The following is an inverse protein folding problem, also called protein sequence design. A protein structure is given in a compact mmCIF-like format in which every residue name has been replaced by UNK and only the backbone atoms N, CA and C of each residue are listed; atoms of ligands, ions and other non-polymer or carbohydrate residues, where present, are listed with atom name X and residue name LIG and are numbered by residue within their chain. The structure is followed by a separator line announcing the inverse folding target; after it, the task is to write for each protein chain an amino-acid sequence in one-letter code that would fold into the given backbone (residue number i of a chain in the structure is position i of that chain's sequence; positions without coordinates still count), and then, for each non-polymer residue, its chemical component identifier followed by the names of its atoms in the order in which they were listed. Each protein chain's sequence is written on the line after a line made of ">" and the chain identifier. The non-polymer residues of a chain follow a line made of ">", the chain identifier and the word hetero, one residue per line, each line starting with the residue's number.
data_IF_039636065407
#
_entry.id   IF_039636065407
#
_cell.length_a   1.000
_cell.length_b   1.000
_cell.length_c   1.000
_cell.angle_alpha   90.00
_cell.angle_beta   90.00
_cell.angle_gamma   90.00
#
_symmetry.space_group_name_H-M   'P 1'
#
loop_
_entity.id
_entity.type
_entity.pdbx_description
1 polymer ?
#
# COMPACT_ATOMS: atom_id res chain seq x y z
N UNK A 1 9.78 12.86 -23.92
CA UNK A 1 9.14 11.77 -23.44
C UNK A 1 8.36 12.36 -22.49
N UNK A 2 6.90 12.09 -22.92
CA UNK A 2 6.06 11.37 -23.63
C UNK A 2 4.91 11.89 -24.17
N UNK A 3 3.98 11.67 -25.42
CA UNK A 3 3.04 12.50 -25.67
C UNK A 3 2.09 11.55 -25.09
N UNK A 4 1.86 10.99 -23.63
CA UNK A 4 1.17 10.42 -22.86
C UNK A 4 -0.14 10.84 -22.55
N UNK A 5 -1.39 10.77 -22.96
CA UNK A 5 -2.58 10.94 -22.36
C UNK A 5 -2.51 10.61 -21.19
N UNK A 6 -3.65 11.63 -20.38
CA UNK A 6 -4.15 11.73 -19.27
C UNK A 6 -4.74 10.10 -18.95
N UNK A 7 -5.41 10.11 -19.35
CA UNK A 7 -5.79 8.69 -19.41
C UNK A 7 -4.41 7.56 -18.93
N UNK A 8 -2.90 7.45 -19.68
CA UNK A 8 -2.54 6.33 -19.57
C UNK A 8 -2.22 6.52 -18.68
N UNK A 9 -1.82 7.93 -17.73
CA UNK A 9 -0.94 8.52 -16.72
C UNK A 9 -1.87 7.95 -15.37
N UNK A 10 -3.01 8.06 -16.31
CA UNK A 10 -3.76 7.33 -14.56
C UNK A 10 -3.55 5.62 -14.49
N UNK A 11 -3.64 5.10 -16.03
CA UNK A 11 -3.63 3.48 -15.59
C UNK A 11 -1.90 3.31 -15.23
N UNK A 12 -1.12 4.03 -15.65
CA UNK A 12 0.23 3.45 -15.05
C UNK A 12 0.29 3.87 -13.42
N UNK A 13 -0.59 5.31 -12.91
CA UNK A 13 -0.40 4.93 -11.57
C UNK A 13 -1.05 4.26 -10.94
N UNK A 14 -2.77 3.49 -11.23
CA UNK A 14 -3.01 3.45 -10.38
C UNK A 14 -2.29 1.37 -10.43
N UNK A 15 -1.80 0.92 -11.64
CA UNK A 15 -0.81 -0.45 -11.84
C UNK A 15 0.45 -0.31 -11.36
N UNK A 16 0.58 0.67 -10.79
CA UNK A 16 2.06 0.96 -10.19
C UNK A 16 1.78 1.04 -8.47
N UNK A 17 0.70 1.32 -8.10
CA UNK A 17 0.21 1.52 -6.95
C UNK A 17 -0.66 0.24 -6.82
N UNK A 18 -1.04 -0.86 -7.27
CA UNK A 18 -1.75 -1.74 -7.06
C UNK A 18 -0.73 -2.83 -6.84
N UNK A 19 0.77 -2.76 -7.50
CA UNK A 19 1.65 -3.81 -7.18
C UNK A 19 2.41 -3.53 -6.35
N UNK A 20 2.05 -2.78 -5.45
CA UNK A 20 2.87 -2.10 -4.39
C UNK A 20 1.61 -2.97 -3.15
N UNK A 21 0.43 -2.47 -3.32
CA UNK A 21 -0.61 -2.38 -2.52
C UNK A 21 -0.47 -4.41 -1.54
N UNK A 22 0.16 -5.34 -2.22
CA UNK A 22 0.35 -6.61 -1.51
C UNK A 22 1.47 -6.30 -0.40
N UNK A 23 0.62 -6.68 0.71
CA UNK A 23 0.97 -6.59 1.94
C UNK A 23 2.12 -5.50 2.78
N UNK A 24 1.11 -3.92 2.30
CA UNK A 24 1.37 -2.84 2.72
C UNK A 24 1.35 -2.84 4.20
N UNK A 25 1.29 -2.10 4.95
CA UNK A 25 1.27 -1.94 6.67
C UNK A 25 -0.20 -1.34 6.67
N UNK A 26 -0.29 -0.57 5.79
CA UNK A 26 -1.85 0.38 6.04
C UNK A 26 -2.92 -0.67 5.98
N UNK A 27 -2.65 -1.56 5.32
CA UNK A 27 -3.98 -2.55 4.12
C UNK A 27 -4.20 -3.51 5.90
N UNK A 28 -2.84 -3.61 7.04
CA UNK A 28 -3.35 -4.32 8.35
C UNK A 28 -4.25 -3.79 9.22
N UNK A 29 -3.65 -2.16 9.34
CA UNK A 29 -4.15 -1.22 10.11
C UNK A 29 -5.69 -0.74 9.80
N UNK A 30 -5.97 -1.35 8.23
CA UNK A 30 -7.04 -0.33 8.23
C UNK A 30 -8.42 -2.17 8.13
N UNK A 31 -7.75 -3.69 8.06
CA UNK A 31 -8.28 -4.50 8.61
C UNK A 31 -8.65 -4.83 9.64
N UNK A 32 -7.45 -4.33 10.60
CA UNK A 32 -7.68 -4.30 12.08
C UNK A 32 -8.42 -3.87 13.27
N UNK A 33 -8.76 -2.53 12.27
CA UNK A 33 -9.51 -1.31 12.57
C UNK A 33 -10.88 -1.08 12.41
N UNK A 34 -11.08 -2.29 10.91
CA UNK A 34 -12.44 -2.41 10.34
C UNK A 34 -13.02 -3.35 11.63
N UNK A 35 -12.58 -4.31 12.14
CA UNK A 35 -13.02 -5.32 13.15
C UNK A 35 -13.44 -4.24 14.23
N UNK A 36 -13.70 -3.01 14.77
CA UNK A 36 -13.91 -2.65 15.69
C UNK A 36 -14.83 -1.52 15.77
N UNK A 37 -14.15 -0.64 14.37
CA UNK A 37 -14.88 0.66 14.14
C UNK A 37 -15.95 0.00 12.65
N UNK A 38 -16.70 1.28 12.40
CA UNK A 38 -17.58 0.85 10.74
C UNK A 38 -16.59 1.57 9.88
N UNK A 39 -16.38 0.22 8.72
CA UNK A 39 -15.16 0.46 7.90
C UNK A 39 -15.31 1.56 6.75
N UNK A 40 -16.37 1.97 6.66
CA UNK A 40 -16.39 3.16 6.01
C UNK A 40 -15.64 4.71 6.79
N UNK A 41 -15.93 4.11 7.63
CA UNK A 41 -15.15 5.64 8.57
C UNK A 41 -14.06 5.26 8.93
N UNK A 42 -13.02 4.08 8.79
CA UNK A 42 -11.46 3.66 8.91
C UNK A 42 -11.34 4.06 7.41
N UNK A 43 -12.03 3.54 6.28
CA UNK A 43 -11.65 4.00 4.69
C UNK A 43 -11.39 5.33 4.64
N UNK A 44 -12.45 6.44 5.10
CA UNK A 44 -12.58 7.56 4.56
C UNK A 44 -11.55 8.21 5.46
N UNK A 45 -10.71 7.90 6.95
CA UNK A 45 -9.47 8.47 7.43
C UNK A 45 -8.73 8.41 6.76
N UNK A 46 -8.81 7.29 6.36
CA UNK A 46 -7.37 6.59 6.04
C UNK A 46 -7.15 7.23 4.34
N UNK A 47 -8.13 7.45 3.48
CA UNK A 47 -8.11 7.71 2.15
C UNK A 47 -8.06 8.90 2.26
N UNK A 48 -8.88 9.77 3.14
CA UNK A 48 -8.38 11.59 3.50
C UNK A 48 -6.72 11.61 4.10
N UNK A 49 -6.15 10.33 4.51
CA UNK A 49 -4.35 10.83 4.60
C UNK A 49 -3.61 10.26 3.51
N UNK A 50 -4.71 9.63 2.84
CA UNK A 50 -3.49 9.25 1.78
C UNK A 50 -3.54 10.25 0.50
N UNK A 51 -5.07 10.66 0.54
CA UNK A 51 -5.12 11.59 -0.51
C UNK A 51 -4.53 13.07 -0.45
N UNK A 52 -4.13 13.21 1.37
CA UNK A 52 -3.18 14.52 1.28
C UNK A 52 -1.64 13.90 1.21
N UNK A 53 -1.44 13.45 1.59
CA UNK A 53 -0.15 12.04 0.99
C UNK A 53 0.64 12.43 -0.06
N UNK A 54 -0.47 11.87 -1.37
CA UNK A 54 -0.18 11.47 -2.24
C UNK A 54 -0.15 13.17 -3.24
N UNK A 55 -0.63 14.45 -2.62
CA UNK A 55 -0.85 15.60 -3.28
C UNK A 55 0.64 16.27 -2.45
N UNK A 56 1.06 15.91 -1.55
CA UNK A 56 2.22 16.50 -0.83
C UNK A 56 3.32 15.80 -1.69
N UNK A 57 3.45 14.64 -1.84
CA UNK A 57 4.64 13.79 -2.99
C UNK A 57 4.21 14.39 -4.09
N UNK A 58 2.92 14.42 -4.97
CA UNK A 58 3.40 14.90 -6.34
C UNK A 58 3.87 16.35 -6.07
N UNK A 59 3.43 17.29 -5.44
CA UNK A 59 3.54 18.81 -5.21
C UNK A 59 5.57 18.48 -4.88
N UNK A 60 6.08 17.69 -3.86
CA UNK A 60 7.50 17.52 -3.79
C UNK A 60 8.45 17.29 -4.83
N UNK A 61 7.35 16.26 -5.50
CA UNK A 61 7.61 15.91 -7.24
C UNK A 61 8.47 16.50 -8.03
N UNK A 62 7.30 17.12 -8.21
CA UNK A 62 7.32 18.14 -9.65
C UNK A 62 8.06 19.32 -8.90
N UNK A 63 8.25 19.72 -7.98
CA UNK A 63 9.37 20.91 -7.24
C UNK A 63 10.29 20.24 -7.29
N UNK A 64 11.08 19.36 -7.09
CA UNK A 64 12.70 18.86 -7.32
C UNK A 64 12.75 18.86 -8.79
N UNK A 65 12.17 18.82 -9.76
CA UNK A 65 12.58 18.78 -10.98
C UNK A 65 12.71 19.83 -11.61
N UNK A 66 11.95 21.02 -11.10
CA UNK A 66 12.42 22.47 -11.33
C UNK A 66 13.76 23.20 -11.06
N UNK A 67 14.46 22.22 -9.89
CA UNK A 67 15.58 22.36 -9.33
C UNK A 67 16.79 21.38 -9.78
N UNK A 68 16.55 20.52 -9.92
CA UNK A 68 17.33 18.96 -10.60
C UNK A 68 17.65 18.79 -11.87
N UNK A 69 18.74 18.66 -12.76
CA UNK A 69 19.12 18.44 -14.05
C UNK A 69 18.48 17.29 -14.06
N UNK A 70 17.86 16.71 -15.46
CA UNK A 70 17.54 15.52 -15.83
C UNK A 70 18.37 14.21 -15.46
N UNK A 71 19.54 14.06 -15.75
CA UNK A 71 20.68 13.28 -15.27
C UNK A 71 20.44 12.86 -14.23
N UNK A 72 20.43 13.70 -13.15
CA UNK A 72 20.13 13.75 -11.53
C UNK A 72 18.88 12.86 -11.63
N UNK A 73 18.03 13.52 -12.28
CA UNK A 73 16.34 12.43 -11.37
C UNK A 73 16.33 10.97 -12.00
N UNK A 74 16.93 10.74 -13.15
CA UNK A 74 17.16 9.62 -13.53
C UNK A 74 18.40 8.54 -12.45
N UNK A 75 19.23 9.39 -12.51
CA UNK A 75 20.49 8.71 -11.26
C UNK A 75 19.19 8.50 -10.08
N UNK A 76 19.00 9.78 -9.45
CA UNK A 76 17.83 9.49 -8.12
C UNK A 76 17.09 8.30 -8.70
N UNK A 77 16.16 8.19 -9.49
CA UNK A 77 15.03 7.51 -9.54
C UNK A 77 15.22 5.75 -9.45
N UNK A 78 16.55 5.62 -11.01
CA UNK A 78 17.29 4.20 -10.88
C UNK A 78 18.05 3.67 -9.18
N UNK A 79 18.60 4.92 -8.54
CA UNK A 79 19.15 4.98 -7.14
C UNK A 79 17.76 4.54 -5.91
N UNK A 80 16.82 4.90 -6.26
CA UNK A 80 15.90 4.58 -5.34
C UNK A 80 14.87 3.19 -5.52
N UNK A 81 15.34 2.86 -6.62
CA UNK A 81 14.60 1.56 -6.76
C UNK A 81 15.44 0.79 -6.64
N UNK A 82 16.98 0.80 -6.22
CA UNK A 82 17.85 -0.21 -6.26
C UNK A 82 18.19 0.24 -4.77
N UNK A 83 17.85 1.45 -3.88
CA UNK A 83 17.50 1.43 -2.56
C UNK A 83 16.49 0.24 -2.09
N UNK A 84 15.21 0.69 -2.80
CA UNK A 84 14.47 -0.37 -2.13
C UNK A 84 14.03 -1.75 -2.39
N UNK A 85 15.30 -2.48 -3.52
CA UNK A 85 15.40 -3.76 -4.02
C UNK A 85 16.45 -4.29 -2.65
N UNK A 86 17.28 -2.78 -2.24
CA UNK A 86 17.95 -3.44 -0.44
C UNK A 86 17.49 -3.85 0.65
N UNK A 87 16.44 -2.48 0.74
CA UNK A 87 15.87 -2.32 1.71
C UNK A 87 14.57 -3.90 2.02
N UNK A 88 13.79 -3.56 1.34
CA UNK A 88 12.92 -4.77 1.14
C UNK A 88 13.86 -6.19 1.44
N UNK A 89 14.80 -6.58 0.90
CA UNK A 89 15.88 -7.72 1.26
C UNK A 89 16.50 -7.47 2.66
N UNK A 90 16.76 -6.13 2.90
CA UNK A 90 16.79 -6.25 4.52
C UNK A 90 15.62 -5.95 5.41
N UNK A 91 14.81 -5.58 4.95
CA UNK A 91 13.91 -5.54 6.17
C UNK A 91 12.88 -6.98 5.93
N UNK A 92 13.51 -7.86 5.19
CA UNK A 92 13.09 -9.20 5.59
C UNK A 92 13.40 -9.87 6.95
N UNK A 93 12.02 -10.00 7.26
CA UNK A 93 12.09 -10.50 8.97
C UNK A 93 12.63 -11.50 9.47
N UNK A 94 14.11 -11.51 10.21
CA UNK A 94 14.66 -12.86 10.77
C UNK A 94 13.73 -13.65 11.12
N UNK A 95 13.99 -15.10 10.89
CA UNK A 95 12.65 -16.13 11.31
C UNK A 95 12.75 -16.41 12.50
N UNK A 96 13.38 -15.71 13.56
CA UNK A 96 12.87 -15.81 14.96
C UNK A 96 12.34 -14.62 15.37
N UNK A 97 12.23 -13.41 15.13
CA UNK A 97 11.75 -12.72 15.44
C UNK A 97 10.14 -12.86 15.89
N UNK A 98 9.42 -13.41 17.06
CA UNK A 98 8.37 -13.18 17.44
C UNK A 98 7.75 -11.84 16.41
N UNK A 99 6.90 -12.10 15.95
CA UNK A 99 6.08 -10.81 15.18
C UNK A 99 5.65 -9.79 16.34
N UNK A 100 6.45 -8.76 16.55
CA UNK A 100 6.16 -7.44 17.14
C UNK A 100 5.24 -7.16 16.57
N UNK A 101 3.98 -7.41 16.40
CA UNK A 101 2.81 -6.74 15.77
C UNK A 101 2.54 -5.25 15.95
N UNK A 102 2.55 -4.49 15.47
CA UNK A 102 2.94 -3.03 15.21
C UNK A 102 1.40 -2.58 15.96
N UNK A 103 0.71 -3.40 16.00
CA UNK A 103 -0.88 -2.74 16.80
C UNK A 103 -1.11 -3.39 17.70
N UNK A 104 0.12 -4.09 18.98
CA UNK A 104 -0.81 -4.63 20.29
C UNK A 104 -0.97 -3.13 21.24
N UNK A 105 -0.61 -1.98 20.71
CA UNK A 105 -0.96 -1.23 21.71
C UNK A 105 -2.44 -0.66 21.71
N UNK A 106 -3.46 -1.08 21.33
CA UNK A 106 -4.83 -0.83 20.93
C UNK A 106 -5.52 -1.67 21.90
N UNK A 107 -5.41 -2.21 23.40
CA UNK A 107 -6.46 -2.31 24.10
C UNK A 107 -6.25 -1.08 24.56
N UNK A 108 -7.86 -0.22 24.29
CA UNK A 108 -8.84 0.25 25.74
C UNK A 108 -10.34 -0.57 25.21
N UNK A 109 -11.21 -0.43 26.49
CA UNK A 109 -12.42 -0.79 26.52
C UNK A 109 -13.47 -0.16 26.16
N UNK A 110 -14.00 0.57 24.95
CA UNK A 110 -15.03 0.87 24.41
C UNK A 110 -15.12 1.76 23.54
N UNK A 111 -13.99 1.12 22.22
CA UNK A 111 -14.11 2.12 21.34
C UNK A 111 -13.20 3.25 21.04
N UNK A 112 -12.64 3.59 22.02
CA UNK A 112 -11.77 4.85 21.70
C UNK A 112 -10.08 4.56 21.43
N UNK A 113 -9.77 5.04 20.95
CA UNK A 113 -8.02 5.12 20.38
C UNK A 113 -7.50 6.32 21.12
N UNK A 114 -6.32 5.30 21.48
CA UNK A 114 -5.48 6.48 22.50
C UNK A 114 -4.21 6.80 21.66
N UNK A 115 -4.53 7.54 20.63
CA UNK A 115 -3.65 8.06 19.23
C UNK A 115 -2.47 9.26 19.63
N UNK A 116 -1.43 9.07 19.99
CA UNK A 116 -0.24 10.28 19.93
C UNK A 116 0.02 10.76 18.73
N UNK A 117 0.18 11.78 18.71
CA UNK A 117 1.44 12.54 17.60
C UNK A 117 2.65 12.18 17.64
N UNK A 118 3.33 11.73 16.90
CA UNK A 118 4.93 11.32 17.31
C UNK A 118 5.75 13.13 17.70
N UNK A 119 6.68 12.35 18.41
CA UNK A 119 7.89 13.70 18.87
C UNK A 119 7.02 14.75 19.73
N UNK A 120 5.50 15.12 19.63
CA UNK A 120 4.94 16.43 20.60
C UNK A 120 4.26 15.18 21.86
N UNK A 121 3.94 14.07 21.74
CA UNK A 121 3.44 13.69 22.68
C UNK A 121 1.70 13.92 23.05
N UNK A 122 1.19 14.72 22.16
CA UNK A 122 0.28 14.95 21.98
C UNK A 122 -1.23 14.45 21.98
N UNK A 123 -2.17 13.41 22.44
CA UNK A 123 -3.18 13.11 22.57
C UNK A 123 -4.14 13.58 21.39
N UNK A 124 -4.11 12.76 20.71
CA UNK A 124 -5.45 13.36 19.66
C UNK A 124 -6.92 12.83 19.98
N UNK A 125 -7.57 13.92 20.21
CA UNK A 125 -8.86 13.78 21.03
C UNK A 125 -9.73 13.02 19.73
N UNK A 126 -10.58 11.76 20.30
CA UNK A 126 -11.69 10.75 20.05
C UNK A 126 -12.85 11.64 19.52
N UNK A 127 -12.84 12.28 18.64
CA UNK A 127 -13.93 13.15 18.25
C UNK A 127 -13.92 12.55 16.86
N UNK A 128 -15.45 12.87 16.14
CA UNK A 128 -16.12 12.22 15.00
C UNK A 128 -15.89 10.93 14.78
N UNK A 129 -16.21 10.14 15.95
CA UNK A 129 -16.45 8.59 15.84
C UNK A 129 -15.05 7.80 16.09
N UNK A 130 -14.03 8.48 15.95
CA UNK A 130 -12.63 7.60 15.25
C UNK A 130 -12.23 8.15 14.45
N UNK A 131 -12.54 8.58 13.80
CA UNK A 131 -11.99 9.38 12.34
C UNK A 131 -10.99 10.06 12.48
N UNK A 132 -10.55 11.04 13.30
CA UNK A 132 -9.59 11.74 13.79
C UNK A 132 -8.13 11.18 14.51
N UNK A 133 -8.66 10.00 15.18
CA UNK A 133 -7.07 9.46 15.97
C UNK A 133 -6.61 8.16 14.42
N UNK A 134 -7.66 7.67 13.67
CA UNK A 134 -7.16 6.68 12.96
C UNK A 134 -6.84 7.62 11.57
N UNK A 135 -7.14 8.94 11.53
CA UNK A 135 -6.35 9.91 9.90
C UNK A 135 -4.87 9.98 10.34
N UNK A 136 -5.03 10.45 12.28
CA UNK A 136 -3.08 10.45 12.54
C UNK A 136 -2.57 9.33 12.40
N UNK A 137 -3.05 8.38 12.57
CA UNK A 137 -2.33 7.05 13.03
C UNK A 137 -1.98 6.35 11.28
N UNK A 138 -3.00 7.20 10.44
CA UNK A 138 -2.42 6.56 8.98
C UNK A 138 -1.40 7.64 8.30
N UNK A 139 -1.78 8.80 8.59
CA UNK A 139 -0.82 10.36 8.50
C UNK A 139 0.51 10.12 9.13
N UNK A 140 0.78 9.85 10.07
CA UNK A 140 1.75 9.38 10.79
C UNK A 140 2.55 8.35 10.27
N UNK A 141 1.84 7.32 10.35
CA UNK A 141 2.14 5.57 9.89
C UNK A 141 2.78 5.57 8.78
N UNK A 142 2.35 6.36 8.03
CA UNK A 142 2.50 6.32 6.60
C UNK A 142 4.07 6.88 5.85
N UNK A 143 4.38 7.62 7.04
CA UNK A 143 5.94 8.43 6.51
C UNK A 143 7.18 7.18 6.34
N UNK A 144 7.34 7.58 4.90
CA UNK A 144 8.59 6.95 4.38
C UNK A 144 7.85 5.46 3.49
N UNK A 145 6.86 5.29 3.39
CA UNK A 145 6.44 3.88 2.53
C UNK A 145 6.60 4.06 1.37
N UNK A 146 6.86 2.78 0.59
CA UNK A 146 6.96 2.84 -0.72
C UNK A 146 6.08 2.99 -1.73
N UNK A 147 5.06 3.44 -1.30
CA UNK A 147 3.62 3.91 -2.31
C UNK A 147 4.49 5.20 -2.26
N UNK A 148 4.75 5.99 -1.36
CA UNK A 148 5.45 7.89 -1.41
C UNK A 148 6.51 7.92 -2.25
N UNK A 149 7.38 7.12 -2.77
CA UNK A 149 8.47 7.02 -3.31
C UNK A 149 8.53 6.57 -4.92
N UNK A 150 7.27 5.80 -5.02
CA UNK A 150 6.41 5.51 -6.27
C UNK A 150 5.85 6.96 -7.27
N UNK A 151 4.96 7.63 -6.16
CA UNK A 151 4.31 8.71 -6.52
C UNK A 151 5.51 9.76 -6.37
N UNK A 152 6.18 9.68 -5.98
CA UNK A 152 7.20 11.06 -6.21
C UNK A 152 8.18 10.54 -7.39
N UNK A 153 8.41 9.39 -8.14
CA UNK A 153 8.78 8.94 -9.09
C UNK A 153 8.06 8.82 -10.01
N UNK A 154 6.81 8.71 -10.10
CA UNK A 154 5.97 9.11 -10.65
C UNK A 154 5.49 10.89 -11.62
N UNK A 155 5.69 11.79 -10.36
CA UNK A 155 5.40 12.97 -10.46
C UNK A 155 6.58 13.67 -10.95
N UNK A 156 8.05 12.94 -10.74
CA UNK A 156 9.32 13.83 -11.63
C UNK A 156 9.26 13.14 -12.90
N UNK A 157 8.93 11.81 -13.55
CA UNK A 157 8.58 11.76 -14.57
C UNK A 157 7.48 12.26 -15.71
N UNK A 158 6.21 12.55 -14.72
CA UNK A 158 4.98 12.94 -15.52
C UNK A 158 4.48 14.09 -14.83
N UNK A 159 5.26 14.73 -14.57
CA UNK A 159 5.15 16.34 -13.75
C UNK A 159 4.42 17.32 -14.26
N UNK A 160 3.99 17.28 -15.94
CA UNK A 160 2.52 18.01 -16.59
C UNK A 160 0.99 17.34 -16.11
N UNK A 161 1.67 15.72 -15.73
CA UNK A 161 0.05 14.74 -15.43
C UNK A 161 -0.28 14.98 -14.12
N UNK A 162 0.13 15.97 -13.01
CA UNK A 162 -0.31 16.06 -11.61
C UNK A 162 -1.53 14.89 -11.18
N UNK A 163 -2.75 15.78 -11.73
CA UNK A 163 -4.02 15.15 -11.55
C UNK A 163 -3.96 13.73 -11.97
N UNK A 164 -3.70 13.30 -12.95
CA UNK A 164 -3.88 11.81 -13.36
C UNK A 164 -2.96 10.60 -12.28
N UNK A 165 -1.88 11.25 -12.01
CA UNK A 165 -1.13 10.42 -10.71
C UNK A 165 -2.22 10.38 -9.37
N UNK A 166 -2.45 11.47 -9.28
CA UNK A 166 -3.22 11.34 -7.91
C UNK A 166 -4.68 10.76 -8.17
N UNK A 167 -5.31 10.69 -9.16
CA UNK A 167 -6.64 10.41 -9.45
C UNK A 167 -6.22 8.17 -9.99
N UNK A 168 -5.36 8.40 -10.25
CA UNK A 168 -4.84 6.58 -10.48
C UNK A 168 -4.52 6.18 -9.24
N UNK A 169 -3.68 6.86 -8.22
CA UNK A 169 -3.58 6.71 -7.57
C UNK A 169 -4.42 6.30 -5.90
N UNK A 170 -5.70 7.21 -6.36
CA UNK A 170 -6.63 7.02 -5.66
C UNK A 170 -8.19 6.05 -6.25
N UNK A 171 -7.75 5.86 -7.37
CA UNK A 171 -8.74 4.50 -7.86
C UNK A 171 -8.25 3.03 -7.80
N UNK A 172 -6.74 3.50 -7.22
CA UNK A 172 -6.44 1.74 -6.97
C UNK A 172 -6.46 1.55 -5.55
N UNK A 173 -6.14 2.87 -4.68
CA UNK A 173 -6.19 2.59 -2.72
C UNK A 173 -7.50 2.58 -2.13
N UNK A 174 -8.35 3.45 -2.98
CA UNK A 174 -10.20 3.39 -1.94
C UNK A 174 -10.54 1.95 -2.43
N UNK A 175 -10.71 1.51 -3.45
CA UNK A 175 -11.31 -0.25 -3.66
C UNK A 175 -11.12 -1.09 -2.87
N UNK A 176 -9.20 -0.93 -3.05
CA UNK A 176 -8.60 -2.15 -2.57
C UNK A 176 -9.38 -2.07 -0.90
N UNK A 177 -8.82 -0.55 -0.32
CA UNK A 177 -9.07 -0.44 1.21
C UNK A 177 -10.37 -1.24 1.36
N UNK A 178 -11.33 -0.57 0.68
CA UNK A 178 -12.63 -0.38 0.94
C UNK A 178 -13.19 -2.43 0.73
N UNK A 179 -12.94 -2.80 -0.12
CA UNK A 179 -13.12 -4.66 0.01
C UNK A 179 -12.44 -5.07 1.25
N UNK A 180 -11.11 -4.57 1.52
CA UNK A 180 -10.40 -5.21 2.25
C UNK A 180 -10.93 -5.05 4.22
N UNK A 181 -11.33 -3.78 4.46
CA UNK A 181 -12.34 -3.40 5.27
C UNK A 181 -13.39 -3.92 5.59
N UNK A 182 -14.32 -4.29 4.33
CA UNK A 182 -15.43 -4.87 4.85
C UNK A 182 -15.35 -6.04 4.55
N UNK A 183 -14.35 -7.11 4.33
CA UNK A 183 -13.96 -8.38 4.56
C UNK A 183 -13.85 -8.41 5.92
N UNK A 184 -12.96 -7.87 6.44
CA UNK A 184 -12.66 -7.39 7.77
C UNK A 184 -13.23 -7.84 9.01
N UNK A 185 -14.49 -6.42 8.51
CA UNK A 185 -15.70 -5.78 9.09
C UNK A 185 -16.63 -7.00 9.43
N UNK A 186 -17.28 -8.08 7.93
CA UNK A 186 -17.72 -9.29 8.29
C UNK A 186 -17.38 -10.05 8.81
N UNK A 187 -16.41 -10.88 8.69
CA UNK A 187 -15.87 -11.60 9.01
C UNK A 187 -15.16 -11.59 10.61
N UNK A 188 -15.57 -10.92 11.68
CA UNK A 188 -15.18 -10.57 12.95
C UNK A 188 -14.99 -11.90 13.66
N UNK A 189 -15.40 -13.40 13.55
CA UNK A 189 -16.02 -14.15 14.39
C UNK A 189 -15.68 -15.77 13.83
N UNK A 190 -14.88 -15.51 13.13
CA UNK A 190 -13.86 -17.15 12.72
C UNK A 190 -12.17 -16.63 12.20
N UNK A 191 -11.96 -15.79 12.56
CA UNK A 191 -10.82 -15.73 11.67
C UNK A 191 -9.50 -15.84 12.62
N UNK A 192 -9.15 -16.93 12.39
CA UNK A 192 -7.67 -17.23 13.12
C UNK A 192 -6.46 -16.71 12.26
N UNK A 193 -6.27 -15.61 12.76
CA UNK A 193 -5.19 -14.44 12.37
C UNK A 193 -3.03 -15.55 12.07
N UNK A 194 -3.61 -17.07 13.03
CA UNK A 194 -2.84 -17.69 12.43
C UNK A 194 -2.96 -18.49 10.95
N UNK A 195 -4.00 -18.79 10.70
CA UNK A 195 -4.30 -19.83 10.03
C UNK A 195 -4.29 -18.46 8.80
N UNK A 196 -4.20 -17.32 8.54
CA UNK A 196 -4.14 -15.99 7.53
C UNK A 196 -2.67 -16.37 7.17
N UNK A 197 -2.19 -16.24 8.53
CA UNK A 197 -0.38 -16.27 8.15
C UNK A 197 0.06 -17.35 7.58
N UNK A 198 -0.40 -18.95 7.76
CA UNK A 198 0.29 -19.97 7.05
C UNK A 198 -0.77 -19.95 5.71
N UNK A 199 -2.02 -18.83 5.15
CA UNK A 199 -2.21 -19.30 4.09
C UNK A 199 -1.43 -18.33 3.34
N UNK A 200 -1.34 -16.92 3.41
CA UNK A 200 -0.20 -16.22 2.86
C UNK A 200 1.17 -16.55 2.60
N UNK A 201 1.22 -17.60 3.64
CA UNK A 201 3.03 -18.07 3.46
C UNK A 201 2.88 -19.36 2.42
N UNK A 202 2.00 -20.05 2.56
CA UNK A 202 1.45 -20.98 1.61
C UNK A 202 1.28 -20.70 -0.04
N UNK A 203 0.56 -19.02 0.28
CA UNK A 203 0.16 -18.94 -1.50
C UNK A 203 2.13 -18.33 -1.77
N UNK A 204 2.98 -17.65 -1.08
CA UNK A 204 3.68 -16.94 -1.47
C UNK A 204 4.64 -18.48 -2.09
N UNK A 205 4.77 -19.35 -1.26
CA UNK A 205 5.82 -20.83 -1.07
C UNK A 205 5.26 -21.31 -2.41
N UNK A 206 3.87 -21.14 -3.05
CA UNK A 206 3.64 -21.65 -4.41
C UNK A 206 3.82 -20.40 -5.28
N UNK A 207 3.94 -19.91 -5.54
CA UNK A 207 4.51 -18.34 -6.44
C UNK A 207 6.40 -18.74 -6.47
N UNK A 208 6.77 -19.11 -5.29
CA UNK A 208 8.00 -19.35 -5.59
C UNK A 208 8.59 -20.64 -5.65
N UNK A 209 7.73 -21.52 -5.71
CA UNK A 209 7.75 -22.62 -6.16
C UNK A 209 7.68 -22.78 -8.06
N UNK A 210 6.22 -22.10 -8.12
CA UNK A 210 6.19 -21.99 -9.61
C UNK A 210 7.00 -21.62 -10.29
N UNK A 211 7.44 -20.53 -9.87
CA UNK A 211 8.68 -19.15 -10.57
C UNK A 211 10.21 -20.16 -10.59
N UNK A 212 10.30 -21.20 -9.84
CA UNK A 212 11.32 -22.02 -9.74
C UNK A 212 11.22 -23.25 -10.78
N UNK A 213 10.38 -23.60 -10.64
CA UNK A 213 9.35 -24.99 -11.80
C UNK A 213 9.39 -24.30 -13.26
N UNK A 214 8.85 -22.39 -13.69
CA UNK A 214 9.50 -22.16 -14.64
C UNK A 214 10.89 -21.62 -14.98
N UNK A 215 11.67 -21.52 -14.23
CA UNK A 215 12.99 -21.19 -14.41
C UNK A 215 13.86 -22.30 -14.77
N UNK A 216 13.19 -24.01 -13.85
CA UNK A 216 14.28 -24.68 -14.17
C UNK A 216 13.96 -25.80 -15.41
N UNK A 217 12.42 -26.17 -15.80
CA UNK A 217 11.85 -26.80 -16.20
C UNK A 217 10.99 -26.32 -17.06
N UNK A 218 10.91 -24.78 -17.46
CA UNK A 218 10.38 -23.95 -18.93
C UNK A 218 8.60 -24.18 -18.55
N UNK A 219 8.49 -25.03 -17.22
CA UNK A 219 7.23 -24.93 -17.05
C UNK A 219 6.46 -23.79 -15.72
N UNK A 220 5.48 -22.91 -15.75
CA UNK A 220 4.41 -22.11 -15.13
C UNK A 220 3.53 -22.50 -14.86
N UNK A 221 3.02 -23.66 -13.64
CA UNK A 221 1.64 -24.01 -13.30
C UNK A 221 0.70 -22.90 -13.30
N UNK A 222 0.96 -21.60 -12.68
CA UNK A 222 -0.26 -20.85 -12.77
C UNK A 222 -0.34 -19.93 -13.54
N UNK A 223 0.44 -20.01 -15.12
CA UNK A 223 0.37 -19.71 -16.26
C UNK A 223 -0.36 -20.31 -16.96
N UNK A 224 -0.46 -21.97 -16.64
CA UNK A 224 -1.13 -22.77 -17.50
C UNK A 224 -2.68 -22.58 -16.98
N UNK A 225 -2.68 -22.70 -15.73
CA UNK A 225 -4.32 -22.38 -14.82
C UNK A 225 -4.64 -21.05 -15.20
N UNK A 226 -3.91 -20.20 -15.16
CA UNK A 226 -4.83 -19.09 -15.80
C UNK A 226 -4.88 -18.71 -17.40
N UNK A 227 -4.36 -19.30 -18.11
CA UNK A 227 -4.78 -19.29 -19.30
C UNK A 227 -5.47 -20.30 -20.07
N UNK A 228 -5.52 -21.04 -19.26
CA UNK A 228 -6.88 -22.52 -19.43
C UNK A 228 -8.03 -21.82 -19.12
N UNK A 229 -8.31 -21.12 -18.50
CA UNK A 229 -9.45 -20.51 -17.92
C UNK A 229 -10.09 -19.64 -18.53
N UNK A 230 -8.81 -18.40 -18.69
CA UNK A 230 -8.99 -17.79 -20.43
C UNK A 230 -9.60 -18.40 -21.34
N UNK A 231 -9.10 -19.18 -21.85
CA UNK A 231 -9.39 -20.02 -22.55
C UNK A 231 -10.58 -20.49 -22.83
N UNK A 232 -11.32 -20.98 -21.44
CA UNK A 232 -12.48 -21.43 -21.35
C UNK A 232 -13.28 -20.44 -21.45
N UNK A 233 -13.18 -18.91 -21.20
CA UNK A 233 -13.95 -17.62 -20.91
C UNK A 233 -14.29 -17.06 -22.19
N UNK A 234 -13.47 -17.17 -23.05
CA UNK A 234 -13.44 -16.62 -24.22
C UNK A 234 -12.45 -15.65 -24.40
N UNK A 235 -11.52 -14.81 -23.25
CA UNK A 235 -10.87 -14.03 -23.86
C UNK A 235 -9.36 -14.38 -23.51
#
# INVERSE_FOLDING_TARGET
>A
MSDATWLTVVAIAAGAQLAVLPGEKVQFIIAGLSTRFNPFLVVSAAGTAFAGWTALEIWFGSAITAVLPGIVLESLTAGMFLLFAILLVRSAPAADTEQQEPASGFTTDGGQLDVRVPVVDWQVPNKLGGFLPIFAMMAFGEFGDKTQLITITLAAQYSAHASAIWTGEMLAIIPVSLVNALFFHRFTHRFDLRKAHFLGAGLFLFFAADFALSVTMGFSLWETMVSTIAAQAGV
#
